data_IF_686488723881
#
_entry.id   IF_686488723881
#
_cell.length_a   1.000
_cell.length_b   1.000
_cell.length_c   1.000
_cell.angle_alpha   90.00
_cell.angle_beta   90.00
_cell.angle_gamma   90.00
#
_symmetry.space_group_name_H-M   'P 1'
#
loop_
_entity.id
_entity.type
_entity.pdbx_description
1 polymer ?
#
# COMPACT_ATOMS: atom_id res chain seq x y z
N UNK A 1 23.15 19.68 -3.15
CA UNK A 1 22.68 18.31 -3.22
C UNK A 1 20.89 18.09 -4.27
N UNK A 2 21.20 17.83 -5.09
CA UNK A 2 20.57 18.08 -6.16
C UNK A 2 19.14 16.84 -6.40
N UNK A 3 18.21 17.48 -6.10
CA UNK A 3 16.73 16.43 -6.27
C UNK A 3 16.40 16.05 -7.26
N UNK A 4 16.26 14.80 -7.67
CA UNK A 4 16.09 14.10 -9.22
C UNK A 4 14.55 13.42 -8.89
N UNK A 5 14.04 13.46 -9.95
CA UNK A 5 12.43 13.22 -9.46
C UNK A 5 13.04 11.51 -9.83
N UNK A 6 12.66 10.46 -8.55
CA UNK A 6 13.19 9.17 -8.29
C UNK A 6 13.55 8.52 -7.77
N UNK A 7 14.13 9.65 -6.36
CA UNK A 7 14.78 8.45 -5.15
C UNK A 7 13.42 8.59 -4.31
N UNK A 8 12.81 7.30 -4.09
CA UNK A 8 12.49 6.67 -3.58
C UNK A 8 13.09 6.70 -2.14
N UNK A 9 13.21 7.82 -1.18
CA UNK A 9 13.93 7.86 0.08
C UNK A 9 13.39 7.01 0.93
N UNK A 10 14.24 5.95 1.28
CA UNK A 10 13.44 5.53 2.37
C UNK A 10 13.98 5.86 3.81
N UNK A 11 13.14 5.97 4.98
CA UNK A 11 13.63 6.38 6.28
C UNK A 11 12.62 6.71 7.53
N UNK A 12 11.34 7.49 6.10
CA UNK A 12 10.59 8.22 7.34
C UNK A 12 11.27 9.73 8.09
N UNK A 13 12.49 9.91 7.37
CA UNK A 13 12.65 10.91 8.12
C UNK A 13 12.65 12.16 8.53
N UNK A 14 11.52 12.33 7.41
CA UNK A 14 10.54 13.67 7.36
C UNK A 14 9.16 13.37 8.32
N UNK A 15 8.73 14.20 8.62
CA UNK A 15 6.85 14.14 9.24
C UNK A 15 6.44 13.93 7.78
N UNK A 16 5.16 13.24 8.16
CA UNK A 16 4.65 11.90 7.37
C UNK A 16 3.12 13.23 6.86
N UNK A 17 2.85 13.64 5.57
CA UNK A 17 2.02 14.04 4.62
C UNK A 17 0.92 13.31 4.04
N UNK A 18 -0.54 13.84 4.70
CA UNK A 18 -1.58 13.28 3.72
C UNK A 18 -2.09 13.66 2.48
N UNK A 19 -1.91 13.20 1.43
CA UNK A 19 -2.03 13.84 0.44
C UNK A 19 -3.82 13.94 -0.15
N UNK A 20 -4.23 15.10 0.04
CA UNK A 20 -6.04 15.25 -0.32
C UNK A 20 -5.77 13.89 -1.82
N UNK A 21 -7.06 12.86 -1.43
CA UNK A 21 -7.55 12.37 -3.31
C UNK A 21 -7.86 13.38 -4.13
N UNK A 22 -7.85 13.11 -5.53
CA UNK A 22 -8.50 13.50 -6.41
C UNK A 22 -10.14 13.06 -6.43
N UNK A 23 -11.04 13.11 -5.40
CA UNK A 23 -12.27 12.50 -5.89
C UNK A 23 -13.05 12.93 -6.82
N UNK A 24 -12.58 14.10 -7.41
CA UNK A 24 -13.34 14.56 -8.32
C UNK A 24 -12.84 14.82 -9.82
N UNK A 25 -11.49 14.25 -10.02
CA UNK A 25 -11.18 13.68 -11.09
C UNK A 25 -12.46 12.76 -12.18
N UNK A 26 -12.16 12.86 -13.11
CA UNK A 26 -13.69 11.53 -13.82
C UNK A 26 -12.65 10.47 -13.93
N UNK A 27 -11.55 10.36 -13.84
CA UNK A 27 -10.89 9.14 -13.51
C UNK A 27 -10.96 8.35 -11.92
N UNK A 28 -11.75 8.98 -10.89
CA UNK A 28 -11.79 8.55 -9.86
C UNK A 28 -12.60 7.31 -9.35
N UNK A 29 -13.94 6.78 -10.85
CA UNK A 29 -14.85 5.91 -10.77
C UNK A 29 -13.89 5.00 -11.19
N UNK A 30 -12.56 5.07 -12.05
CA UNK A 30 -11.84 4.02 -12.74
C UNK A 30 -11.40 2.53 -11.64
N UNK A 31 -12.10 1.75 -12.63
CA UNK A 31 -11.87 0.77 -11.86
C UNK A 31 -10.40 -0.02 -11.70
N UNK A 32 -9.71 0.04 -13.35
CA UNK A 32 -8.81 0.04 -13.56
C UNK A 32 -8.17 0.60 -13.11
N UNK A 33 -7.73 1.83 -12.88
CA UNK A 33 -6.48 2.63 -12.50
C UNK A 33 -6.64 2.88 -10.61
N UNK A 34 -8.09 2.26 -10.13
CA UNK A 34 -7.78 1.60 -8.88
C UNK A 34 -7.21 0.55 -8.76
N UNK A 35 -7.26 -1.03 -9.10
CA UNK A 35 -6.62 -1.91 -8.93
C UNK A 35 -4.85 -1.92 -9.46
N UNK A 36 -4.33 -1.33 -10.10
CA UNK A 36 -3.46 -0.79 -10.23
C UNK A 36 -2.60 0.39 -9.51
N UNK A 37 -3.12 0.94 -8.90
CA UNK A 37 -2.62 1.94 -7.36
C UNK A 37 -2.87 0.92 -6.32
N UNK A 38 -3.51 -0.30 -6.00
CA UNK A 38 -3.78 -1.04 -4.84
C UNK A 38 -2.52 -2.15 -5.24
N UNK A 39 -2.28 -2.77 -6.55
CA UNK A 39 -1.14 -3.18 -6.72
C UNK A 39 0.12 -2.69 -6.09
N UNK A 40 0.20 -1.50 -6.31
CA UNK A 40 1.51 -0.55 -6.47
C UNK A 40 1.63 -0.47 -4.76
N UNK A 41 0.40 -0.44 -3.93
CA UNK A 41 0.67 0.23 -2.59
C UNK A 41 0.65 -1.58 -1.66
N UNK A 42 0.35 -1.99 -2.24
CA UNK A 42 0.66 -3.57 -2.06
C UNK A 42 1.89 -4.10 -2.26
N UNK A 43 2.60 -3.88 -2.96
CA UNK A 43 4.15 -4.22 -3.52
C UNK A 43 4.87 -3.32 -2.39
N UNK A 44 4.62 -2.36 -2.02
CA UNK A 44 5.48 -1.66 -1.42
C UNK A 44 5.29 -2.30 0.25
N UNK A 45 4.44 -2.91 0.59
CA UNK A 45 3.75 -3.41 1.88
C UNK A 45 4.06 -4.28 1.70
N UNK A 46 4.02 -5.20 0.97
CA UNK A 46 4.86 -6.83 1.03
C UNK A 46 6.07 -6.10 1.23
N UNK A 47 6.98 -5.21 -0.17
CA UNK A 47 8.58 -5.69 0.12
C UNK A 47 9.05 -5.02 1.59
N UNK A 48 8.27 -4.43 2.34
CA UNK A 48 8.78 -4.00 3.84
C UNK A 48 8.58 -4.83 4.56
N UNK A 49 6.83 -5.12 4.75
CA UNK A 49 6.29 -5.75 6.10
C UNK A 49 6.57 -5.65 7.27
N UNK A 50 7.20 -4.25 7.45
CA UNK A 50 7.49 -3.11 8.89
C UNK A 50 6.08 -2.95 9.46
N UNK A 51 4.58 -3.38 8.72
CA UNK A 51 3.17 -3.21 9.46
C UNK A 51 2.57 -3.94 10.39
N UNK A 52 2.97 -5.55 9.84
CA UNK A 52 2.18 -6.46 10.27
C UNK A 52 1.98 -6.55 11.61
N UNK A 53 2.52 -6.16 12.93
CA UNK A 53 1.85 -5.44 13.74
C UNK A 53 0.83 -4.87 14.48
N UNK A 54 0.42 -4.09 13.48
CA UNK A 54 -0.39 -2.71 13.34
C UNK A 54 -2.13 -2.44 13.03
N UNK A 55 -1.88 -4.08 12.32
CA UNK A 55 -3.72 -3.72 11.69
C UNK A 55 -3.61 -5.31 11.29
N UNK A 56 -5.56 -5.90 11.14
CA UNK A 56 -5.17 -6.73 10.63
C UNK A 56 -5.15 -6.91 9.03
N UNK A 57 -5.15 -6.16 8.44
CA UNK A 57 -5.00 -5.43 7.10
C UNK A 57 -3.86 -6.06 6.18
N UNK A 58 -2.33 -5.78 7.07
CA UNK A 58 -0.89 -6.93 7.19
C UNK A 58 -0.87 -8.15 6.70
N UNK A 59 -1.67 -8.81 7.81
CA UNK A 59 -1.50 -10.41 8.21
C UNK A 59 -2.15 -10.78 6.88
N UNK A 60 -3.18 -10.03 6.79
CA UNK A 60 -4.21 -10.79 5.43
C UNK A 60 -3.59 -10.55 3.92
N UNK A 61 -2.79 -9.47 4.04
CA UNK A 61 -2.05 -9.00 2.74
C UNK A 61 -1.03 -9.99 2.25
N UNK A 62 -0.27 -10.32 3.20
CA UNK A 62 0.88 -10.71 3.47
C UNK A 62 0.72 -12.54 3.19
N UNK A 63 -0.31 -13.25 4.08
CA UNK A 63 -0.56 -14.66 4.17
C UNK A 63 -1.29 -15.19 2.28
N UNK A 64 -1.53 -13.77 1.97
CA UNK A 64 -2.41 -13.40 0.49
C UNK A 64 -1.27 -13.85 -0.45
N UNK A 65 -0.18 -13.06 -0.53
CA UNK A 65 0.44 -13.14 -1.05
C UNK A 65 1.75 -14.43 -0.92
N UNK A 66 2.21 -14.60 0.24
CA UNK A 66 3.25 -16.18 0.28
C UNK A 66 2.04 -16.99 0.01
N UNK A 67 0.85 -16.90 0.21
CA UNK A 67 0.05 -18.12 -0.76
C UNK A 67 0.24 -18.39 -2.20
N UNK A 68 0.23 -17.25 -3.10
CA UNK A 68 0.20 -17.01 -4.37
C UNK A 68 1.04 -18.35 -5.22
N UNK A 69 1.06 -18.37 -6.25
CA UNK A 69 2.07 -19.14 -6.83
C UNK A 69 3.23 -18.51 -7.44
N UNK A 70 3.30 -17.02 -7.16
CA UNK A 70 4.42 -16.35 -7.71
C UNK A 70 5.40 -15.90 -6.45
N UNK A 71 4.75 -15.89 -5.31
CA UNK A 71 4.72 -15.29 -3.97
C UNK A 71 4.99 -13.70 -3.74
N UNK A 72 4.27 -13.35 -5.09
CA UNK A 72 4.53 -11.72 -5.42
C UNK A 72 3.05 -11.25 -5.79
N UNK A 73 2.74 -9.78 -5.40
CA UNK A 73 1.64 -9.23 -5.71
C UNK A 73 0.88 -9.37 -6.90
N UNK A 74 1.50 -9.88 -7.66
CA UNK A 74 0.86 -10.03 -9.23
C UNK A 74 0.13 -11.53 -9.50
N UNK A 75 0.38 -12.43 -8.47
CA UNK A 75 0.13 -13.73 -7.87
C UNK A 75 -1.27 -13.96 -7.19
N UNK A 76 -1.78 -13.14 -6.67
CA UNK A 76 -2.77 -12.80 -5.85
C UNK A 76 -4.26 -12.99 -6.94
N UNK A 77 -5.07 -13.75 -6.48
CA UNK A 77 -6.68 -13.47 -6.75
C UNK A 77 -7.07 -11.99 -6.42
N UNK A 78 -7.14 -11.19 -6.93
CA UNK A 78 -8.35 -9.62 -6.89
C UNK A 78 -9.22 -9.90 -6.60
N UNK A 79 -9.97 -10.81 -5.71
CA UNK A 79 -10.82 -10.88 -4.48
C UNK A 79 -9.89 -10.29 -3.39
N UNK A 80 -8.80 -11.36 -3.28
CA UNK A 80 -8.01 -11.13 -1.60
C UNK A 80 -7.92 -9.56 -1.72
N UNK A 81 -7.73 -8.96 -2.33
CA UNK A 81 -7.82 -7.26 -2.18
C UNK A 81 -8.77 -6.66 -1.46
N UNK A 82 -10.05 -7.08 -1.85
CA UNK A 82 -10.99 -6.47 -1.27
C UNK A 82 -11.41 -7.26 0.51
N UNK A 83 -10.71 -8.43 0.84
CA UNK A 83 -10.12 -8.49 2.28
C UNK A 83 -9.40 -8.12 2.87
N UNK A 84 -8.34 -7.45 2.54
CA UNK A 84 -7.42 -6.45 2.88
C UNK A 84 -7.70 -5.47 2.91
N UNK A 85 -8.50 -4.76 1.97
CA UNK A 85 -9.38 -3.58 2.54
C UNK A 85 -10.53 -3.72 3.48
N UNK A 86 -11.30 -4.62 3.84
CA UNK A 86 -12.14 -4.35 4.77
C UNK A 86 -11.72 -4.66 6.45
N UNK A 87 -10.47 -5.41 6.69
CA UNK A 87 -9.55 -4.90 7.72
C UNK A 87 -8.70 -3.58 7.51
N UNK A 88 -8.88 -2.40 6.60
CA UNK A 88 -8.22 -1.39 7.26
C UNK A 88 -9.43 0.08 7.02
N UNK A 89 -8.80 0.07 8.37
CA UNK A 89 -10.09 1.03 9.12
C UNK A 89 -9.66 2.79 8.54
N UNK A 90 -8.71 2.92 7.73
CA UNK A 90 -8.31 4.21 7.30
C UNK A 90 -7.85 5.12 8.36
N UNK A 91 -7.12 4.40 9.71
CA UNK A 91 -6.86 5.55 10.80
C UNK A 91 -5.07 5.75 10.36
N UNK A 92 -4.80 5.78 9.24
CA UNK A 92 -3.16 5.91 8.74
C UNK A 92 -2.25 5.78 10.01
N UNK A 93 -2.43 4.88 10.85
CA UNK A 93 -1.30 4.83 12.29
C UNK A 93 -0.17 3.71 11.33
N UNK A 94 -0.13 2.97 10.36
CA UNK A 94 0.84 2.57 9.43
C UNK A 94 1.54 3.44 9.09
N UNK A 95 0.77 3.93 8.26
CA UNK A 95 1.64 5.29 7.45
C UNK A 95 2.28 6.50 8.53
N UNK A 96 1.68 6.26 9.42
CA UNK A 96 2.12 7.67 10.30
C UNK A 96 3.53 7.24 11.28
N UNK A 97 3.56 5.87 11.29
CA UNK A 97 4.32 5.23 12.50
C UNK A 97 5.34 4.22 11.87
N UNK A 98 5.46 3.74 10.58
CA UNK A 98 6.29 2.47 10.48
C UNK A 98 6.32 2.93 9.08
N UNK A 99 5.58 3.32 8.17
CA UNK A 99 5.88 3.04 6.75
C UNK A 99 7.34 4.06 6.83
N UNK A 100 8.56 3.35 5.50
CA UNK A 100 9.36 3.99 5.58
C UNK A 100 9.32 4.90 4.30
N UNK A 101 8.43 5.03 3.49
CA UNK A 101 8.48 5.91 2.29
C UNK A 101 7.08 6.77 2.83
N UNK A 102 7.46 7.57 3.53
CA UNK A 102 6.30 8.74 3.86
C UNK A 102 7.10 9.95 4.30
#
# INVERSE_FOLDING_TARGET
>A
MSDTPGDKREGSLEAPTRHPIDWKSPDFWDEGALHKEMERVFDICHGCRRCFNLCHSFPTLFDAVDESDSGEVDGMDQKAYWEVVDHCYLCDMCYMSKCPYV
#
